data_IF_516091701765
#
_entry.id   IF_516091701765
#
_cell.length_a   1.000
_cell.length_b   1.000
_cell.length_c   1.000
_cell.angle_alpha   90.00
_cell.angle_beta   90.00
_cell.angle_gamma   90.00
#
_symmetry.space_group_name_H-M   'P 1'
#
loop_
_entity.id
_entity.type
_entity.pdbx_description
1 polymer ?
#
# COMPACT_ATOMS: atom_id res chain seq x y z
N UNK A 1 6.33 11.81 -2.76
CA UNK A 1 5.25 10.53 -2.25
C UNK A 1 5.00 10.38 -3.58
N UNK A 2 4.33 10.73 -4.70
CA UNK A 2 3.84 10.27 -5.68
C UNK A 2 4.43 9.58 -6.82
N UNK A 3 5.46 10.41 -7.35
CA UNK A 3 6.54 10.06 -7.87
C UNK A 3 7.04 8.47 -7.68
N UNK A 4 7.23 8.69 -6.20
CA UNK A 4 7.91 6.75 -5.85
C UNK A 4 6.89 6.12 -5.69
N UNK A 5 5.80 6.64 -5.73
CA UNK A 5 4.59 5.42 -5.55
C UNK A 5 4.28 4.97 -6.99
N UNK A 6 4.42 5.59 -7.99
CA UNK A 6 4.41 5.64 -9.38
C UNK A 6 5.89 4.59 -10.11
N UNK A 7 6.91 4.48 -9.26
CA UNK A 7 7.87 3.43 -9.85
C UNK A 7 7.51 1.90 -9.41
N UNK A 8 6.15 2.14 -8.34
CA UNK A 8 5.85 0.77 -8.04
C UNK A 8 5.36 0.01 -9.29
N UNK A 9 6.01 -1.05 -9.75
CA UNK A 9 5.11 -1.89 -10.77
C UNK A 9 4.03 -2.50 -10.47
N UNK A 10 3.19 -3.04 -11.28
CA UNK A 10 1.72 -4.01 -11.10
C UNK A 10 2.31 -5.27 -10.26
N UNK A 11 2.23 -6.01 -9.56
CA UNK A 11 1.90 -7.09 -8.95
C UNK A 11 3.29 -7.07 -7.59
N UNK A 12 3.69 -5.74 -7.54
CA UNK A 12 4.40 -5.84 -6.24
C UNK A 12 3.85 -4.26 -5.14
N UNK A 13 4.14 -4.57 -4.16
CA UNK A 13 3.87 -3.88 -3.19
C UNK A 13 5.02 -2.95 -2.49
N UNK A 14 4.94 -1.88 -2.21
CA UNK A 14 5.86 -0.90 -1.27
C UNK A 14 5.46 -1.02 0.15
N UNK A 15 5.94 -0.61 1.01
CA UNK A 15 5.53 -0.09 2.61
C UNK A 15 5.92 1.27 2.62
N UNK A 16 4.62 1.63 4.10
CA UNK A 16 5.41 2.95 3.97
C UNK A 16 6.66 3.42 4.53
N UNK A 17 7.62 2.41 4.96
CA UNK A 17 8.35 2.56 5.66
C UNK A 17 9.54 2.60 4.71
N UNK A 18 9.31 2.15 3.21
CA UNK A 18 9.93 2.30 1.90
C UNK A 18 9.82 3.42 1.39
N UNK A 19 8.67 3.52 1.33
CA UNK A 19 8.01 5.33 0.92
C UNK A 19 8.85 6.22 1.50
N UNK A 20 8.65 6.51 3.05
CA UNK A 20 9.61 7.51 4.23
C UNK A 20 11.09 7.11 3.87
N UNK A 21 11.44 6.39 3.21
CA UNK A 21 13.20 6.21 3.52
C UNK A 21 13.85 6.59 1.97
N UNK A 22 12.67 6.79 0.85
CA UNK A 22 13.03 7.17 -0.49
C UNK A 22 12.93 8.58 -0.59
N UNK A 23 11.82 9.05 0.21
CA UNK A 23 11.41 11.09 0.14
C UNK A 23 11.37 11.34 1.77
N UNK A 24 13.02 10.67 2.51
CA UNK A 24 12.79 11.30 3.55
C UNK A 24 11.61 12.14 4.76
N UNK A 25 10.67 11.35 4.51
CA UNK A 25 9.16 12.06 4.99
C UNK A 25 9.32 11.32 6.21
N UNK A 26 7.72 11.12 6.65
CA UNK A 26 7.39 10.59 8.32
C UNK A 26 6.48 9.83 7.52
N UNK A 27 6.18 8.46 8.29
CA UNK A 27 4.61 7.28 7.61
C UNK A 27 3.56 8.42 7.70
N UNK A 28 3.08 9.15 9.06
CA UNK A 28 2.23 10.09 8.72
C UNK A 28 2.17 10.70 7.57
N UNK A 29 3.61 11.75 7.23
CA UNK A 29 3.08 12.64 5.94
C UNK A 29 2.66 11.80 4.52
N UNK A 30 3.53 10.29 4.54
CA UNK A 30 3.61 9.84 3.17
C UNK A 30 1.57 9.37 3.23
N UNK A 31 1.47 8.62 4.65
CA UNK A 31 -0.08 8.44 4.40
C UNK A 31 -1.07 9.47 4.17
N UNK A 32 -0.99 10.69 4.74
CA UNK A 32 -1.42 11.99 4.45
C UNK A 32 -1.54 12.59 3.00
N UNK A 33 -0.56 12.13 2.13
CA UNK A 33 -0.68 12.48 0.76
C UNK A 33 -1.09 11.17 -0.12
N UNK A 34 -1.01 10.21 0.41
CA UNK A 34 -1.50 8.60 0.02
C UNK A 34 -3.35 9.15 0.08
N UNK A 35 -3.77 9.35 1.04
CA UNK A 35 -5.14 9.72 1.88
C UNK A 35 -6.21 10.92 1.04
N UNK A 36 -5.06 11.67 0.39
CA UNK A 36 -5.43 13.14 -0.17
C UNK A 36 -5.06 12.89 -1.61
N UNK A 37 -4.76 11.92 -2.04
CA UNK A 37 -4.14 11.67 -3.50
C UNK A 37 -5.34 11.71 -4.48
N UNK A 38 -5.32 12.84 -5.37
CA UNK A 38 -6.85 13.29 -6.31
C UNK A 38 -6.35 12.48 -7.95
N UNK A 39 -5.06 11.59 -7.99
CA UNK A 39 -4.86 11.44 -9.12
C UNK A 39 -4.77 9.49 -8.92
N UNK A 40 -5.73 9.87 -8.37
CA UNK A 40 -6.01 7.81 -8.20
C UNK A 40 -7.01 7.48 -9.52
N UNK A 41 -6.76 6.49 -10.13
CA UNK A 41 -5.88 5.32 -10.38
C UNK A 41 -4.71 5.63 -10.95
N UNK A 42 -3.96 6.40 -11.06
CA UNK A 42 -3.04 7.03 -12.21
C UNK A 42 -1.70 6.76 -11.41
N UNK A 43 -1.54 7.34 -10.28
CA UNK A 43 -0.85 7.31 -8.72
C UNK A 43 -1.33 5.84 -7.76
N UNK A 44 -0.66 4.66 -8.22
CA UNK A 44 -1.08 3.80 -7.67
C UNK A 44 -0.74 3.66 -5.97
N UNK A 45 -1.93 4.57 -5.43
CA UNK A 45 -1.66 4.25 -3.94
C UNK A 45 -1.64 2.90 -3.37
N UNK A 46 -2.83 2.05 -4.04
CA UNK A 46 -2.88 0.84 -3.42
C UNK A 46 -1.63 -0.10 -3.06
N UNK A 47 -0.95 0.05 -4.12
CA UNK A 47 0.60 -0.61 -3.81
C UNK A 47 1.22 -0.17 -2.39
N UNK A 48 0.85 0.54 -1.90
CA UNK A 48 1.27 0.92 -0.25
C UNK A 48 1.06 0.57 0.94
N UNK A 49 1.66 -0.38 1.85
CA UNK A 49 0.63 -1.14 2.51
C UNK A 49 1.54 -0.69 4.15
N UNK A 50 1.20 -1.09 4.97
CA UNK A 50 1.76 -1.31 6.41
C UNK A 50 3.10 -2.10 6.57
N UNK A 51 3.90 -1.20 7.12
CA UNK A 51 5.19 -1.95 7.25
C UNK A 51 5.49 -3.42 7.81
N UNK A 52 4.18 -3.52 8.66
CA UNK A 52 4.24 -4.96 9.09
C UNK A 52 3.81 -6.04 7.97
N UNK A 53 3.44 -5.35 6.98
CA UNK A 53 3.43 -6.68 5.74
C UNK A 53 1.49 -6.42 5.70
N UNK A 54 0.60 -5.72 6.68
CA UNK A 54 -0.79 -5.74 6.86
C UNK A 54 -1.19 -5.11 5.52
N UNK A 55 -2.09 -5.43 4.88
CA UNK A 55 -2.87 -4.91 4.04
C UNK A 55 -3.40 -3.32 4.32
N UNK A 56 -3.46 -3.03 5.41
CA UNK A 56 -4.28 -1.89 6.13
C UNK A 56 -3.13 -0.50 5.80
N UNK A 57 -4.29 0.61 6.04
CA UNK A 57 -3.48 2.26 6.21
C UNK A 57 -4.23 2.86 4.76
N UNK A 58 -4.82 1.78 4.08
CA UNK A 58 -5.41 2.74 2.73
C UNK A 58 -6.61 3.67 3.38
N UNK A 59 -6.55 5.03 2.60
CA UNK A 59 -7.56 5.56 3.19
C UNK A 59 -7.62 6.50 4.51
N UNK A 60 -6.52 6.01 5.45
CA UNK A 60 -6.42 5.73 6.86
C UNK A 60 -6.96 5.34 7.91
N UNK A 61 -8.03 3.95 7.71
CA UNK A 61 -8.50 2.98 8.06
C UNK A 61 -7.23 2.07 8.72
N UNK A 62 -7.84 2.01 9.57
CA UNK A 62 -6.42 0.98 10.78
C UNK A 62 -7.16 -0.09 11.54
N UNK A 63 -7.07 -1.52 11.58
CA UNK A 63 -7.72 -2.12 12.60
C UNK A 63 -7.96 -3.78 11.89
N UNK A 64 -7.89 -4.51 12.44
CA UNK A 64 -9.00 -5.91 11.68
C UNK A 64 -10.45 -6.05 11.85
N UNK A 65 -10.78 -5.10 12.44
CA UNK A 65 -12.51 -4.27 12.46
C UNK A 65 -12.61 -3.81 10.73
N UNK A 66 -12.16 -3.42 10.59
CA UNK A 66 -12.45 -2.07 9.68
C UNK A 66 -12.61 -3.15 8.51
N UNK A 67 -12.83 -2.62 7.12
CA UNK A 67 -12.84 -3.25 5.48
C UNK A 67 -11.93 -2.85 4.81
N UNK A 68 -10.60 -2.39 4.97
CA UNK A 68 -9.98 -2.32 4.55
C UNK A 68 -8.68 -3.71 4.20
N UNK A 69 -8.72 -4.52 4.11
CA UNK A 69 -9.04 -5.50 3.54
C UNK A 69 -10.15 -5.82 2.10
N UNK A 70 -10.81 -5.51 2.14
CA UNK A 70 -12.17 -5.62 1.16
C UNK A 70 -12.20 -4.69 0.04
N UNK A 71 -11.42 -3.59 0.08
CA UNK A 71 -11.73 -2.39 -0.71
C UNK A 71 -10.07 -2.69 -1.62
N UNK A 72 -9.16 -2.70 -1.34
CA UNK A 72 -8.01 -3.21 -1.59
C UNK A 72 -7.69 -4.08 -2.15
N UNK A 73 -8.19 -5.51 -1.51
CA UNK A 73 -7.67 -6.65 -1.95
C UNK A 73 -8.06 -7.02 -3.74
N UNK A 74 -9.74 -6.15 -3.93
CA UNK A 74 -9.61 -6.37 -5.50
C UNK A 74 -8.54 -5.72 -6.46
N UNK A 75 -8.06 -4.60 -6.49
CA UNK A 75 -7.11 -4.09 -7.22
C UNK A 75 -5.82 -5.01 -7.32
N UNK A 76 -5.05 -5.19 -5.97
CA UNK A 76 -4.18 -5.32 -5.63
C UNK A 76 -4.13 -7.16 -6.26
N UNK A 77 -5.27 -8.01 -6.14
CA UNK A 77 -5.50 -9.39 -7.02
C UNK A 77 -5.70 -9.54 -8.09
N UNK A 78 -6.31 -8.46 -8.69
CA UNK A 78 -6.22 -8.32 -10.37
C UNK A 78 -4.79 -8.05 -10.79
N UNK A 79 -3.95 -7.62 -9.71
CA UNK A 79 -2.36 -7.35 -9.91
C UNK A 79 -1.72 -8.61 -9.94
N UNK A 80 -2.58 -9.61 -9.23
CA UNK A 80 -1.56 -10.92 -9.02
C UNK A 80 -0.75 -11.23 -7.33
N UNK A 81 -1.18 -9.95 -6.57
CA UNK A 81 -0.61 -9.78 -5.34
C UNK A 81 -2.16 -10.41 -3.85
N UNK A 82 -1.54 -11.84 -3.37
CA UNK A 82 -2.31 -12.19 -2.55
C UNK A 82 -1.81 -12.12 -1.01
N UNK A 83 -3.03 -12.32 -0.37
CA UNK A 83 -3.40 -11.71 1.17
C UNK A 83 -3.53 -13.11 1.74
N UNK A 84 -3.29 -13.36 3.12
CA UNK A 84 -3.88 -14.10 3.76
C UNK A 84 -4.90 -13.87 4.41
N UNK A 85 -5.73 -14.80 5.10
CA UNK A 85 -7.54 -14.71 5.41
C UNK A 85 -7.28 -13.46 6.75
N UNK A 86 -6.24 -13.32 7.07
CA UNK A 86 -6.00 -12.34 8.54
C UNK A 86 -5.59 -10.71 7.31
N UNK A 87 -4.93 -11.15 6.34
CA UNK A 87 -5.03 -9.77 5.85
C UNK A 87 -3.74 -9.39 5.37
N UNK A 88 -2.33 -10.38 5.96
CA UNK A 88 -1.06 -10.26 5.52
C UNK A 88 -0.67 -10.73 4.29
N UNK A 89 0.75 -10.23 3.76
CA UNK A 89 1.39 -10.59 2.44
C UNK A 89 1.92 -11.79 2.22
N UNK A 90 0.77 -12.56 1.20
CA UNK A 90 1.53 -13.97 0.66
C UNK A 90 2.40 -14.01 0.10
N UNK A 91 4.24 -13.48 0.96
CA UNK A 91 4.42 -13.59 -0.28
C UNK A 91 5.92 -12.87 0.07
N UNK A 92 6.78 -12.34 0.35
CA UNK A 92 8.04 -11.65 0.28
C UNK A 92 8.83 -10.88 -1.00
N UNK A 93 8.59 -11.99 -1.38
CA UNK A 93 8.83 -11.63 -3.17
C UNK A 93 8.17 -10.28 -3.90
N UNK A 94 6.70 -10.54 -3.61
CA UNK A 94 6.17 -9.44 -3.85
C UNK A 94 6.16 -8.18 -3.47
N UNK A 95 7.24 -7.96 -2.08
CA UNK A 95 7.57 -6.55 -1.96
C UNK A 95 8.73 -6.13 -2.82
N UNK A 96 8.56 -4.47 -3.13
CA UNK A 96 9.15 -3.63 -4.02
C UNK A 96 10.29 -2.87 -3.21
N UNK A 97 11.66 -3.00 -3.20
CA UNK A 97 12.59 -2.60 -2.14
C UNK A 97 13.96 -2.06 -3.77
#
# INVERSE_FOLDING_TARGET
VYDFTRTIPPGKVATYKDVCQAVRGSPRSVGGALRTNLFAPFVPCHRVIASSLFIGGFLGEWGKEHRTGTQCSPLLSKEGVAFTAEGYLKGADLLWR
#
